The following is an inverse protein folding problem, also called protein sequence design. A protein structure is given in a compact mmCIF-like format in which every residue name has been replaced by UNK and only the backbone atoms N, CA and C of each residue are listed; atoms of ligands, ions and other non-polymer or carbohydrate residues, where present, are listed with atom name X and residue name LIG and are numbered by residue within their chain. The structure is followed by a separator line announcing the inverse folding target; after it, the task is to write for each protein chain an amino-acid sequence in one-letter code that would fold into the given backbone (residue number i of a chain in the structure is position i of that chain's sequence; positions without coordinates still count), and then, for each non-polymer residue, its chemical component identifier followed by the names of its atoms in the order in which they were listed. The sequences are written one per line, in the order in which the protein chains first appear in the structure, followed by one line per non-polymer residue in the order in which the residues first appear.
data_IF_365620355509
#
_entry.id   IF_365620355509
#
_cell.length_a   1.000
_cell.length_b   1.000
_cell.length_c   1.000
_cell.angle_alpha   90.00
_cell.angle_beta   90.00
_cell.angle_gamma   90.00
#
_symmetry.space_group_name_H-M   'P 1'
#
loop_
_entity.id
_entity.type
_entity.pdbx_description
1 polymer ?
#
# COMPACT_ATOMS: atom_id res chain seq x y z
N UNK A 1 -22.35 6.49 -6.46
CA UNK A 1 -21.85 6.85 -4.83
C UNK A 1 -21.93 9.02 -4.83
N UNK A 2 -21.84 9.38 -5.83
CA UNK A 2 -22.03 11.05 -5.79
C UNK A 2 -23.63 11.47 -5.08
N UNK A 3 -24.57 10.97 -5.51
CA UNK A 3 -26.21 10.84 -5.13
C UNK A 3 -26.32 10.14 -3.69
N UNK A 4 -25.73 8.99 -3.26
CA UNK A 4 -25.34 8.81 -1.35
C UNK A 4 -24.50 10.00 -0.96
N UNK A 5 -23.41 10.19 -1.27
CA UNK A 5 -22.80 11.62 -0.84
C UNK A 5 -23.77 13.26 -0.78
N UNK A 6 -24.63 13.15 -1.75
CA UNK A 6 -25.26 14.30 -1.34
C UNK A 6 -26.66 13.61 -0.80
N UNK A 7 -27.08 12.68 -0.24
CA UNK A 7 -28.12 12.25 0.57
C UNK A 7 -27.52 12.21 1.95
N UNK A 8 -25.96 12.10 2.06
CA UNK A 8 -25.53 12.13 3.72
C UNK A 8 -25.26 13.98 3.84
N UNK A 9 -25.30 14.65 2.75
CA UNK A 9 -25.49 16.38 3.05
C UNK A 9 -26.60 16.67 3.90
N UNK A 10 -27.90 16.32 2.67
CA UNK A 10 -29.35 16.28 2.99
C UNK A 10 -29.47 15.56 4.61
N UNK A 11 -28.89 15.36 4.80
CA UNK A 11 -28.95 14.41 6.35
C UNK A 11 -30.26 13.02 6.05
N UNK A 12 -29.81 13.14 5.20
CA UNK A 12 -31.02 11.69 4.89
C UNK A 12 -30.56 10.54 5.40
N UNK A 13 -31.83 9.18 5.91
CA UNK A 13 -31.36 7.69 6.52
C UNK A 13 -30.89 7.22 5.50
N UNK A 14 -29.94 6.68 5.10
CA UNK A 14 -29.02 6.02 4.36
C UNK A 14 -29.58 4.23 4.74
N UNK A 15 -30.46 3.48 3.72
CA UNK A 15 -30.41 2.52 4.65
C UNK A 15 -29.56 1.69 4.60
N UNK A 16 -29.19 0.34 5.03
CA UNK A 16 -28.23 -0.59 5.63
C UNK A 16 -27.78 -1.05 4.45
N UNK A 17 -29.11 -1.50 3.40
CA UNK A 17 -28.67 -2.52 1.96
C UNK A 17 -27.71 -1.45 1.30
N UNK A 18 -28.07 0.11 1.07
CA UNK A 18 -27.62 0.94 0.35
C UNK A 18 -26.04 1.01 0.65
N UNK A 19 -25.65 1.23 2.10
CA UNK A 19 -24.40 1.38 3.07
C UNK A 19 -23.86 0.18 2.61
N UNK A 20 -24.26 -1.23 2.64
CA UNK A 20 -23.51 -2.52 2.09
C UNK A 20 -22.86 -2.55 1.00
N UNK A 21 -23.91 -2.00 -0.30
CA UNK A 21 -23.92 -2.11 -1.82
C UNK A 21 -22.43 -1.31 -2.17
N UNK A 22 -22.54 0.22 -1.29
CA UNK A 22 -21.55 1.05 -1.62
C UNK A 22 -20.03 0.59 -1.01
N UNK A 23 -20.06 -0.10 0.07
CA UNK A 23 -19.44 -0.96 0.74
C UNK A 23 -18.44 -1.80 -0.56
N UNK A 24 -19.32 -2.75 -0.85
CA UNK A 24 -19.07 -3.59 -2.02
C UNK A 24 -18.63 -3.08 -3.14
N UNK A 25 -18.72 -2.12 -3.56
CA UNK A 25 -18.80 -1.69 -4.79
C UNK A 25 -17.36 -0.85 -4.81
N UNK A 26 -16.93 -0.23 -3.46
CA UNK A 26 -15.90 0.37 -3.64
C UNK A 26 -14.02 -0.51 -3.39
N UNK A 27 -15.19 -1.72 -2.51
CA UNK A 27 -14.38 -2.74 -2.28
C UNK A 27 -13.85 -3.54 -2.86
N UNK A 28 -14.74 -4.44 -3.97
CA UNK A 28 -14.23 -4.97 -4.57
C UNK A 28 -13.37 -5.16 -5.77
N UNK A 29 -12.97 -3.75 -7.06
CA UNK A 29 -12.10 -3.12 -7.06
C UNK A 29 -11.49 -2.88 -6.89
N UNK A 30 -10.86 -2.45 -5.48
CA UNK A 30 -9.84 -2.36 -5.02
C UNK A 30 -9.04 -3.84 -4.46
N UNK A 31 -9.72 -4.62 -4.41
CA UNK A 31 -9.23 -5.81 -4.38
C UNK A 31 -8.76 -6.55 -5.61
N UNK A 32 -9.26 -6.45 -6.01
CA UNK A 32 -8.98 -7.24 -7.64
C UNK A 32 -7.89 -6.34 -7.87
N UNK A 33 -7.60 -5.07 -8.27
CA UNK A 33 -6.73 -4.19 -8.06
C UNK A 33 -5.43 -4.62 -7.35
N UNK A 34 -5.35 -5.13 -6.02
CA UNK A 34 -4.70 -5.52 -5.36
C UNK A 34 -3.85 -7.27 -5.74
N UNK A 35 -4.92 -7.92 -5.84
CA UNK A 35 -4.53 -9.51 -6.65
C UNK A 35 -3.95 -9.44 -7.72
N UNK A 36 -4.26 -8.34 -8.74
CA UNK A 36 -3.83 -7.78 -9.96
C UNK A 36 -2.35 -7.86 -10.15
N UNK A 37 -2.01 -6.72 -8.87
CA UNK A 37 -0.69 -5.90 -8.68
C UNK A 37 0.42 -7.06 -8.33
N UNK A 38 -0.16 -8.06 -7.33
CA UNK A 38 0.81 -9.26 -7.16
C UNK A 38 0.88 -10.22 -8.08
N UNK A 39 -0.01 -10.27 -8.96
CA UNK A 39 0.15 -11.33 -9.88
C UNK A 39 1.35 -10.80 -11.08
N UNK A 40 1.13 -9.85 -11.40
CA UNK A 40 2.23 -8.89 -12.05
C UNK A 40 3.47 -8.70 -11.69
N UNK A 41 3.67 -8.49 -9.69
CA UNK A 41 5.08 -8.87 -9.33
C UNK A 41 5.79 -10.28 -9.57
N UNK A 42 4.85 -11.24 -9.81
CA UNK A 42 5.25 -12.72 -10.06
C UNK A 42 5.61 -12.90 -11.49
N UNK A 43 5.09 -12.15 -12.26
CA UNK A 43 5.19 -12.10 -13.69
C UNK A 43 6.49 -11.27 -14.08
N UNK A 44 6.89 -10.10 -13.49
CA UNK A 44 8.03 -9.53 -13.46
C UNK A 44 8.85 -10.18 -13.09
N UNK A 45 9.11 -11.20 -11.82
CA UNK A 45 10.18 -11.97 -11.20
C UNK A 45 10.52 -13.23 -12.20
N UNK A 46 9.23 -13.13 -13.04
CA UNK A 46 9.96 -14.49 -14.09
C UNK A 46 10.38 -13.78 -14.82
N UNK A 47 10.11 -12.97 -15.83
CA UNK A 47 10.70 -12.24 -16.93
C UNK A 47 12.03 -11.74 -16.59
N UNK A 48 12.32 -11.47 -15.58
CA UNK A 48 13.75 -10.78 -14.96
C UNK A 48 14.44 -12.29 -14.71
N UNK A 49 13.92 -13.20 -13.82
CA UNK A 49 14.63 -14.62 -14.03
C UNK A 49 14.82 -15.20 -15.86
N UNK A 50 14.30 -15.11 -16.72
CA UNK A 50 14.84 -15.56 -17.47
C UNK A 50 16.00 -14.87 -17.84
N UNK A 51 16.89 -13.60 -17.36
CA UNK A 51 17.47 -13.24 -17.92
C UNK A 51 18.97 -14.13 -17.32
N UNK A 52 18.70 -14.73 -16.53
CA UNK A 52 19.67 -15.61 -15.16
C UNK A 52 20.13 -15.07 -13.79
N UNK A 53 21.08 -15.74 -13.56
CA UNK A 53 20.90 -15.32 -11.82
C UNK A 53 21.65 -13.87 -11.39
N UNK A 54 22.32 -13.16 -12.24
CA UNK A 54 22.86 -12.33 -12.08
C UNK A 54 22.24 -11.37 -11.89
N UNK A 55 20.80 -11.21 -12.85
CA UNK A 55 19.79 -9.80 -13.54
C UNK A 55 18.94 -10.03 -12.14
N UNK A 56 18.62 -11.33 -11.58
CA UNK A 56 17.70 -11.37 -10.40
C UNK A 56 18.13 -11.06 -8.88
N UNK A 57 19.92 -11.11 -8.93
CA UNK A 57 20.66 -10.77 -7.62
C UNK A 57 20.96 -8.97 -7.72
N UNK A 58 20.99 -8.62 -9.22
CA UNK A 58 21.20 -7.02 -9.18
C UNK A 58 20.04 -6.20 -8.56
N UNK A 59 18.38 -7.13 -9.08
CA UNK A 59 17.87 -6.16 -8.49
C UNK A 59 17.15 -6.79 -6.72
N UNK A 60 17.82 -7.73 -6.41
CA UNK A 60 17.45 -8.06 -5.11
C UNK A 60 18.14 -7.16 -4.10
N UNK A 61 19.13 -6.89 -4.57
CA UNK A 61 20.22 -5.83 -3.64
C UNK A 61 19.42 -4.58 -3.44
N UNK A 62 18.51 -4.25 -4.46
CA UNK A 62 18.16 -2.73 -4.38
C UNK A 62 16.68 -2.88 -3.90
N UNK A 63 15.61 -4.29 -4.32
CA UNK A 63 14.17 -3.89 -3.97
C UNK A 63 13.69 -3.09 -3.01
N UNK A 64 14.40 -3.62 -2.11
CA UNK A 64 14.28 -2.72 -0.40
C UNK A 64 14.41 -1.52 -0.43
N UNK A 65 15.33 -1.02 -1.19
CA UNK A 65 15.38 0.59 -1.24
C UNK A 65 14.15 0.83 -2.34
N UNK A 66 13.95 0.43 -3.17
CA UNK A 66 12.69 0.88 -4.12
C UNK A 66 11.47 0.51 -2.81
N UNK A 67 11.38 -0.10 -2.27
CA UNK A 67 9.91 -0.17 -1.87
C UNK A 67 10.11 0.89 -0.24
N UNK A 68 11.26 1.41 0.05
CA UNK A 68 11.29 2.27 1.29
C UNK A 68 10.99 3.68 0.27
N UNK A 69 11.86 3.94 -0.59
CA UNK A 69 11.32 4.86 -1.53
C UNK A 69 9.58 5.30 -1.87
N UNK A 70 9.40 4.22 -2.50
CA UNK A 70 7.52 4.05 -3.41
C UNK A 70 6.78 4.39 -1.57
N UNK A 71 6.93 3.69 -0.41
CA UNK A 71 6.60 4.14 0.58
C UNK A 71 6.22 5.28 0.74
N UNK A 72 7.44 6.07 0.81
CA UNK A 72 7.28 7.40 1.30
C UNK A 72 6.70 8.15 0.08
N UNK A 73 6.62 7.75 -1.24
CA UNK A 73 6.05 8.44 -1.66
C UNK A 73 4.64 8.19 -1.92
N UNK A 74 4.34 6.88 -1.38
CA UNK A 74 2.96 6.53 -1.04
C UNK A 74 2.22 7.43 0.18
N UNK A 75 2.88 7.97 1.40
CA UNK A 75 2.46 8.42 2.35
C UNK A 75 2.54 9.99 1.65
N UNK A 76 3.21 10.41 1.37
CA UNK A 76 3.21 11.48 0.46
C UNK A 76 1.36 11.96 -0.30
N UNK A 77 1.02 10.97 -0.81
CA UNK A 77 0.26 10.57 -1.66
C UNK A 77 -0.94 11.32 -0.82
N UNK A 78 -0.98 10.36 0.13
CA UNK A 78 -2.01 10.14 1.01
C UNK A 78 -2.85 11.68 1.51
N UNK A 79 -1.71 12.14 1.69
CA UNK A 79 -2.72 13.75 2.24
C UNK A 79 -3.58 14.60 1.15
N UNK A 80 -3.02 14.33 0.09
CA UNK A 80 -4.25 15.33 -0.83
C UNK A 80 -5.20 14.07 -0.97
N UNK A 81 -5.28 12.80 -1.29
CA UNK A 81 -6.60 12.01 -1.49
C UNK A 81 -7.38 12.24 -0.23
N UNK A 82 -7.10 12.04 0.52
CA UNK A 82 -7.94 12.09 2.43
C UNK A 82 -8.49 13.53 2.53
N UNK A 83 -7.89 15.39 1.83
CA UNK A 83 -8.45 15.79 1.80
C UNK A 83 -9.73 16.17 0.59
N UNK A 84 -9.26 15.88 -0.53
CA UNK A 84 -10.12 15.03 -1.66
C UNK A 84 -11.88 14.98 -1.33
N UNK A 85 -11.65 14.03 -0.31
CA UNK A 85 -12.41 12.68 0.45
C UNK A 85 -13.49 13.43 1.34
N UNK A 86 -13.02 14.91 2.24
CA UNK A 86 -13.35 15.59 3.23
C UNK A 86 -13.69 16.56 2.23
N UNK A 87 -13.55 17.39 0.98
CA UNK A 87 -13.90 18.35 0.17
C UNK A 87 -14.86 17.93 0.07
N UNK A 88 -15.26 17.26 -0.74
CA UNK A 88 -16.19 16.59 -1.50
C UNK A 88 -16.96 15.75 -0.52
N UNK A 89 -17.32 15.74 0.55
CA UNK A 89 -17.95 14.85 1.39
C UNK A 89 -18.46 16.17 1.52
N UNK A 90 -18.05 17.73 2.22
CA UNK A 90 -18.44 18.96 2.62
C UNK A 90 -19.06 19.41 1.64
N UNK A 91 -19.21 19.39 0.36
CA UNK A 91 -19.98 19.77 -0.90
C UNK A 91 -19.22 20.88 -1.44
N UNK A 92 -17.54 21.31 -0.99
CA UNK A 92 -16.75 22.25 -1.28
C UNK A 92 -15.86 21.81 -2.67
N UNK A 93 -16.60 21.39 -3.45
CA UNK A 93 -16.14 20.84 -4.84
C UNK A 93 -14.88 21.49 -5.68
N UNK A 94 -15.07 23.38 -5.19
CA UNK A 94 -13.73 24.15 -5.33
C UNK A 94 -12.50 23.95 -4.65
N UNK A 95 -12.68 23.81 -3.58
CA UNK A 95 -11.52 23.43 -2.87
C UNK A 95 -11.35 22.28 -3.09
N UNK A 96 -11.66 20.77 -3.54
CA UNK A 96 -11.43 20.04 -4.22
C UNK A 96 -10.98 19.74 -5.06
N UNK A 97 -11.45 20.77 -6.52
CA UNK A 97 -10.45 21.18 -7.32
C UNK A 97 -9.11 21.52 -7.19
N UNK A 98 -8.90 22.67 -6.23
CA UNK A 98 -7.99 23.27 -5.91
C UNK A 98 -6.59 22.09 -5.13
N UNK A 99 -7.57 21.54 -4.20
CA UNK A 99 -6.58 20.44 -3.86
C UNK A 99 -6.00 19.57 -4.97
N UNK A 100 -6.56 19.61 -5.49
CA UNK A 100 -5.48 18.57 -7.40
C UNK A 100 -4.80 19.79 -7.86
N UNK A 101 -5.21 20.67 -7.74
CA UNK A 101 -4.12 21.39 -8.29
C UNK A 101 -2.86 21.99 -7.84
N UNK A 102 -3.13 22.15 -6.49
CA UNK A 102 -1.54 21.81 -5.69
C UNK A 102 -1.13 20.55 -5.61
N UNK A 103 -2.07 18.85 -6.02
CA UNK A 103 -0.86 18.21 -6.23
C UNK A 103 -0.64 17.77 -7.16
N UNK A 104 -0.72 18.79 -8.60
CA UNK A 104 -0.34 18.29 -9.32
C UNK A 104 1.35 19.11 -9.13
N UNK A 105 1.27 20.62 -8.61
CA UNK A 105 2.47 21.40 -8.44
C UNK A 105 2.93 20.61 -7.43
N UNK A 106 2.26 19.75 -6.20
CA UNK A 106 3.80 19.35 -5.78
C UNK A 106 4.53 18.22 -6.11
N UNK A 107 3.50 16.96 -7.09
CA UNK A 107 4.44 16.04 -7.55
C UNK A 107 5.42 16.54 -8.52
N UNK A 108 5.40 17.95 -8.86
CA UNK A 108 6.16 17.98 -9.76
C UNK A 108 7.65 18.20 -9.00
N UNK A 109 7.79 19.10 -7.98
CA UNK A 109 8.22 19.50 -7.36
C UNK A 109 9.27 18.03 -6.15
N UNK A 110 7.96 17.54 -5.70
CA UNK A 110 8.82 16.36 -4.47
C UNK A 110 9.01 15.59 -5.06
N UNK A 111 8.30 14.79 -6.22
CA UNK A 111 8.52 13.35 -7.45
C UNK A 111 9.97 14.26 -8.08
N UNK A 112 10.13 15.38 -8.53
CA UNK A 112 11.61 15.42 -9.01
C UNK A 112 12.75 15.37 -8.19
N UNK A 113 12.31 16.21 -6.70
CA UNK A 113 13.40 16.45 -5.66
C UNK A 113 13.55 14.71 -5.55
N UNK A 114 12.59 13.91 -5.70
CA UNK A 114 13.00 12.34 -4.74
C UNK A 114 13.58 11.53 -5.87
N UNK A 115 13.26 11.56 -7.55
CA UNK A 115 14.24 10.97 -8.37
C UNK A 115 15.21 11.46 -8.62
N UNK A 116 15.60 12.31 -8.43
CA UNK A 116 17.21 13.11 -7.86
C UNK A 116 17.58 12.64 -6.78
N UNK A 117 17.23 12.02 -5.76
CA UNK A 117 17.90 12.01 -4.61
C UNK A 117 17.74 10.27 -4.51
N UNK A 118 17.41 9.41 -5.49
CA UNK A 118 17.03 8.21 -5.92
C UNK A 118 17.85 8.15 -7.07
N UNK A 119 18.13 8.89 -8.14
CA UNK A 119 19.19 8.60 -9.28
C UNK A 119 20.66 9.02 -8.88
N UNK A 120 20.54 10.29 -7.20
CA UNK A 120 21.86 10.43 -6.72
C UNK A 120 23.19 9.06 -6.20
N UNK A 121 21.79 8.33 -5.74
CA UNK A 121 21.83 7.61 -4.40
C UNK A 121 22.16 6.00 -5.22
N UNK A 122 22.00 5.42 -6.58
CA UNK A 122 22.13 5.03 -7.19
C UNK A 122 23.46 4.40 -7.40
N UNK A 123 24.58 5.72 -7.54
CA UNK A 123 25.73 5.44 -7.76
C UNK A 123 26.43 4.41 -6.58
N UNK A 124 26.08 4.65 -5.44
CA UNK A 124 26.71 4.21 -4.08
C UNK A 124 25.81 3.13 -3.18
N UNK A 125 24.68 3.28 -3.26
CA UNK A 125 23.62 2.09 -2.93
C UNK A 125 23.42 0.74 -2.71
N UNK A 126 24.02 0.68 -4.06
CA UNK A 126 24.41 -1.04 -4.05
C UNK A 126 26.00 -1.44 -3.47
N UNK A 127 26.66 -1.17 -3.57
CA UNK A 127 28.15 -0.78 -3.34
C UNK A 127 28.02 -1.27 -1.62
N UNK A 128 27.08 0.23 -0.82
CA UNK A 128 26.67 0.20 0.40
C UNK A 128 26.26 -1.09 0.70
N UNK A 129 25.67 -1.94 0.23
CA UNK A 129 24.73 -2.84 0.02
C UNK A 129 25.39 -4.03 0.07
N UNK A 130 26.38 -4.38 0.03
CA UNK A 130 27.36 -5.28 -0.72
C UNK A 130 27.39 -6.23 -2.29
N UNK A 131 26.92 -5.52 -2.78
CA UNK A 131 26.70 -5.95 -4.41
C UNK A 131 27.50 -6.13 -4.77
N UNK A 132 27.75 -7.54 -5.39
CA UNK A 132 29.43 -7.91 -5.78
C UNK A 132 29.87 -7.01 -7.54
N UNK A 133 31.11 -6.84 -7.52
CA UNK A 133 30.94 -6.24 -8.68
C UNK A 133 30.48 -6.52 -10.11
N UNK A 134 30.06 -7.42 -10.25
CA UNK A 134 29.90 -8.31 -11.30
C UNK A 134 28.35 -7.74 -11.56
N UNK A 135 27.71 -7.54 -10.94
CA UNK A 135 25.84 -6.96 -11.02
C UNK A 135 26.16 -5.87 -10.42
N UNK A 136 26.91 -4.80 -9.99
CA UNK A 136 26.96 -3.55 -9.62
C UNK A 136 26.34 -2.55 -10.22
N UNK A 137 26.42 -2.79 -11.56
CA UNK A 137 26.12 -2.01 -12.75
C UNK A 137 24.87 -2.21 -12.82
N UNK A 138 24.24 -3.47 -13.16
CA UNK A 138 22.83 -3.45 -13.78
C UNK A 138 22.01 -3.34 -12.16
N UNK A 139 22.60 -3.43 -10.87
CA UNK A 139 21.50 -3.03 -9.91
C UNK A 139 21.79 -1.02 -9.84
N UNK A 140 22.76 -0.64 -9.92
CA UNK A 140 22.98 0.83 -10.20
C UNK A 140 21.76 0.99 -11.23
N UNK A 141 21.52 0.65 -12.75
CA UNK A 141 21.12 0.93 -13.92
C UNK A 141 19.92 0.99 -13.37
N UNK A 142 19.35 0.08 -12.68
CA UNK A 142 18.00 -0.62 -12.49
C UNK A 142 17.52 0.80 -11.23
N UNK A 143 17.94 1.35 -10.27
CA UNK A 143 17.88 1.85 -9.28
C UNK A 143 17.59 2.88 -10.23
N UNK A 144 18.44 3.86 -11.02
CA UNK A 144 18.56 4.96 -11.55
C UNK A 144 17.32 5.23 -11.95
N UNK A 145 16.75 4.19 -13.23
CA UNK A 145 15.76 4.11 -13.68
C UNK A 145 14.87 4.20 -13.25
N UNK A 146 14.58 3.37 -12.31
CA UNK A 146 13.11 3.14 -11.44
C UNK A 146 13.12 4.77 -10.59
N UNK A 147 14.57 4.95 -10.32
CA UNK A 147 14.73 6.42 -9.30
C UNK A 147 14.09 7.79 -10.68
N UNK A 148 14.60 7.73 -11.84
CA UNK A 148 13.83 8.46 -12.71
C UNK A 148 12.33 8.62 -13.42
N UNK A 149 11.55 7.68 -13.11
CA UNK A 149 10.21 7.43 -13.10
C UNK A 149 9.24 7.39 -11.93
N UNK A 150 9.96 7.77 -10.90
CA UNK A 150 9.16 8.06 -9.28
C UNK A 150 8.21 9.30 -9.82
N UNK A 151 8.04 10.59 -10.53
CA UNK A 151 7.29 11.16 -10.49
C UNK A 151 6.10 10.90 -11.49
N UNK A 152 6.40 9.87 -12.36
CA UNK A 152 5.01 9.16 -13.29
C UNK A 152 4.72 8.43 -12.55
N UNK A 153 5.35 7.40 -11.60
CA UNK A 153 4.61 6.54 -10.61
C UNK A 153 3.62 7.15 -9.78
N UNK A 154 4.26 8.64 -8.63
CA UNK A 154 3.18 9.54 -8.27
C UNK A 154 2.00 9.64 -8.79
N UNK A 155 2.21 10.32 -9.62
CA UNK A 155 1.13 11.04 -10.71
C UNK A 155 -0.08 9.76 -10.93
N UNK A 156 0.57 8.68 -11.03
CA UNK A 156 -0.54 7.76 -10.91
C UNK A 156 -1.25 7.30 -9.87
N UNK A 157 -0.33 7.06 -8.80
CA UNK A 157 -0.74 6.99 -7.49
C UNK A 157 -2.25 8.02 -6.81
N UNK A 158 -0.98 9.36 -7.13
CA UNK A 158 -1.86 10.42 -6.85
C UNK A 158 -3.37 10.53 -7.08
N UNK A 159 -3.55 10.61 -8.67
CA UNK A 159 -4.68 10.64 -9.23
C UNK A 159 -5.43 9.12 -8.98
N UNK A 160 -5.01 8.24 -9.44
CA UNK A 160 -5.92 6.49 -8.72
C UNK A 160 -6.37 7.09 -7.39
N UNK A 161 -5.64 7.87 -6.40
CA UNK A 161 -6.23 7.96 -5.10
C UNK A 161 -7.86 8.52 -4.90
N UNK A 162 -7.11 9.96 -5.80
CA UNK A 162 -8.58 10.98 -5.87
C UNK A 162 -9.33 10.29 -6.37
N UNK A 163 -9.29 9.79 -7.55
CA UNK A 163 -10.77 9.36 -7.86
C UNK A 163 -11.49 8.12 -7.26
N UNK A 164 -10.51 7.41 -6.26
CA UNK A 164 -11.02 6.41 -5.29
C UNK A 164 -12.01 7.43 -4.58
N UNK A 165 -10.91 8.73 -4.04
CA UNK A 165 -11.86 9.44 -3.03
C UNK A 165 -12.89 9.91 -3.28
N UNK A 166 -13.16 10.36 -4.69
CA UNK A 166 -14.50 10.85 -5.25
C UNK A 166 -15.43 10.16 -5.60
N UNK A 167 -15.53 9.01 -5.62
CA UNK A 167 -16.08 7.66 -5.15
C UNK A 167 -16.46 6.56 -6.50
N UNK A 168 -15.35 7.17 -7.40
CA UNK A 168 -15.29 6.16 -8.75
C UNK A 168 -13.72 5.18 -8.47
N UNK A 169 -14.06 3.86 -7.62
CA UNK A 169 -12.96 3.32 -7.49
C UNK A 169 -13.09 2.02 -8.52
N UNK A 170 -14.22 1.59 -9.53
CA UNK A 170 -13.96 1.04 -11.03
C UNK A 170 -12.61 1.87 -11.55
N UNK A 171 -12.89 2.66 -12.17
CA UNK A 171 -11.96 3.59 -13.17
C UNK A 171 -10.83 3.14 -13.04
N UNK A 172 -9.95 3.43 -11.63
CA UNK A 172 -8.60 3.72 -11.55
C UNK A 172 -8.17 2.32 -11.07
N UNK A 173 -9.15 1.42 -10.55
CA UNK A 173 -8.72 -0.17 -10.34
C UNK A 173 -8.16 -0.30 -11.86
N UNK A 174 -9.17 -0.33 -12.94
CA UNK A 174 -9.45 -0.90 -14.12
C UNK A 174 -7.69 -0.09 -14.88
N UNK A 175 -7.37 1.32 -14.73
CA UNK A 175 -6.29 1.56 -15.35
C UNK A 175 -5.02 1.21 -14.58
N UNK A 176 -5.47 0.46 -13.40
CA UNK A 176 -3.75 -0.03 -12.55
C UNK A 176 -3.35 -1.37 -13.12
N UNK A 177 -5.52 -1.99 -13.81
CA UNK A 177 -5.16 -3.75 -14.24
C UNK A 177 -4.50 -3.49 -15.54
N UNK A 178 -4.44 -2.15 -16.57
CA UNK A 178 -4.31 -2.00 -17.75
C UNK A 178 -2.64 -1.42 -17.69
N UNK A 179 -2.38 -1.39 -16.33
CA UNK A 179 -0.94 -1.25 -15.96
C UNK A 179 -0.43 -2.15 -15.87
N UNK A 180 -0.79 -2.87 -15.45
CA UNK A 180 -0.18 -4.74 -15.23
C UNK A 180 0.27 -4.88 -17.17
N UNK A 181 -0.98 -4.65 -17.95
CA UNK A 181 -1.13 -5.08 -19.41
C UNK A 181 0.34 -4.27 -19.74
N UNK A 182 0.36 -3.19 -20.00
CA UNK A 182 1.50 -2.35 -20.58
C UNK A 182 2.73 -2.59 -19.88
N UNK A 183 3.05 -3.11 -18.49
CA UNK A 183 3.94 -3.20 -18.21
C UNK A 183 4.61 -4.62 -18.80
N UNK A 184 3.78 -5.68 -18.71
CA UNK A 184 3.94 -6.99 -19.44
C UNK A 184 4.54 -7.05 -20.75
N UNK A 185 3.62 -5.94 -21.95
CA UNK A 185 4.22 -5.55 -22.91
C UNK A 185 5.50 -4.84 -23.44
N UNK A 186 5.82 -3.54 -22.47
CA UNK A 186 6.82 -2.90 -22.71
C UNK A 186 8.40 -3.90 -22.12
N UNK A 187 7.94 -4.51 -20.83
CA UNK A 187 8.94 -5.37 -20.85
C UNK A 187 9.33 -6.39 -21.61
N UNK A 188 8.40 -7.00 -22.12
CA UNK A 188 8.90 -7.85 -23.31
C UNK A 188 9.20 -7.21 -24.67
N UNK A 189 9.36 -5.67 -24.75
CA UNK A 189 9.89 -4.99 -25.88
C UNK A 189 11.16 -4.84 -25.33
N UNK A 190 11.47 -4.30 -24.16
CA UNK A 190 12.33 -3.82 -24.27
C UNK A 190 13.63 -4.88 -22.91
N UNK A 191 12.75 -5.95 -23.02
CA UNK A 191 13.91 -7.30 -22.45
C UNK A 191 14.72 -8.12 -23.57
N UNK A 192 13.44 -9.00 -24.22
CA UNK A 192 13.44 -9.44 -25.23
C UNK A 192 13.91 -9.11 -26.70
N UNK A 193 13.16 -8.34 -27.19
CA UNK A 193 13.25 -7.09 -28.51
C UNK A 193 14.45 -6.62 -28.24
N UNK A 194 14.65 -5.36 -27.40
CA UNK A 194 15.74 -4.54 -27.55
C UNK A 194 16.89 -5.17 -27.10
N UNK A 195 16.91 -5.93 -26.19
CA UNK A 195 18.00 -6.74 -25.40
C UNK A 195 18.53 -5.99 -24.21
N UNK A 196 17.64 -5.17 -23.91
CA UNK A 196 17.86 -4.37 -22.54
C UNK A 196 18.53 -4.73 -20.85
N UNK A 197 17.75 -6.52 -21.11
CA UNK A 197 18.18 -6.97 -20.10
C UNK A 197 17.68 -6.16 -18.40
N UNK A 198 18.39 -6.29 -17.56
CA UNK A 198 17.98 -5.74 -16.37
C UNK A 198 17.18 -3.83 -16.80
N UNK A 199 17.95 -3.15 -17.18
CA UNK A 199 17.57 -1.52 -17.86
C UNK A 199 16.22 -1.94 -18.19
N UNK A 200 15.86 -2.76 -19.34
CA UNK A 200 14.67 -3.22 -19.91
C UNK A 200 13.55 -3.29 -18.57
N UNK A 201 13.66 -4.08 -17.61
CA UNK A 201 12.64 -4.30 -17.17
C UNK A 201 12.11 -2.86 -15.68
N UNK A 202 13.13 -2.25 -15.71
CA UNK A 202 13.46 -0.80 -15.11
C UNK A 202 12.56 0.21 -16.11
N UNK A 203 12.42 0.08 -17.49
CA UNK A 203 12.45 1.04 -18.45
C UNK A 203 10.59 0.71 -18.55
N UNK A 204 10.72 -0.89 -18.52
CA UNK A 204 9.12 -1.35 -18.93
C UNK A 204 8.45 -1.10 -18.08
N UNK A 205 8.45 -1.02 -16.86
CA UNK A 205 7.77 -0.43 -15.70
C UNK A 205 7.64 0.76 -15.71
N UNK A 206 8.52 1.46 -15.77
CA UNK A 206 8.15 2.99 -15.75
C UNK A 206 7.35 3.51 -16.86
N UNK A 207 7.63 2.84 -18.02
CA UNK A 207 6.63 3.28 -19.40
C UNK A 207 5.19 2.87 -18.80
N UNK A 208 5.10 2.13 -18.14
CA UNK A 208 3.47 1.58 -17.73
C UNK A 208 3.11 2.44 -17.48
N UNK A 209 3.99 2.90 -16.11
CA UNK A 209 3.53 4.07 -15.25
C UNK A 209 3.10 5.40 -15.77
N UNK A 210 4.13 6.03 -16.84
CA UNK A 210 4.56 7.05 -17.31
C UNK A 210 3.04 7.13 -18.19
N UNK A 211 2.69 5.96 -19.11
CA UNK A 211 1.37 5.80 -19.69
C UNK A 211 -0.16 6.23 -18.63
N UNK A 212 -0.23 5.28 -18.35
CA UNK A 212 -1.20 5.56 -16.74
C UNK A 212 -1.53 6.55 -15.87
N UNK A 213 -0.21 7.13 -15.73
CA UNK A 213 -0.03 8.06 -14.72
C UNK A 213 -0.85 9.48 -15.80
N UNK A 214 -0.37 9.49 -16.90
CA UNK A 214 -1.16 10.61 -17.43
C UNK A 214 -2.33 10.39 -17.89
N UNK A 215 -2.76 9.39 -18.60
CA UNK A 215 -4.13 8.93 -18.62
C UNK A 215 -5.40 9.39 -17.36
N UNK A 216 -4.49 8.91 -16.28
CA UNK A 216 -5.06 9.27 -14.79
C UNK A 216 -5.20 10.60 -14.97
N UNK A 217 -4.46 11.66 -15.12
CA UNK A 217 -3.97 12.78 -14.71
C UNK A 217 -5.36 13.68 -15.50
N UNK A 218 -5.36 13.06 -17.35
CA UNK A 218 -6.11 13.27 -18.06
C UNK A 218 -7.86 13.30 -17.40
N UNK A 219 -7.93 12.52 -17.07
CA UNK A 219 -9.52 12.01 -16.35
C UNK A 219 -9.73 12.57 -15.34
N UNK A 220 -8.89 12.73 -14.51
CA UNK A 220 -9.30 13.93 -13.36
C UNK A 220 -9.11 14.88 -13.75
N UNK A 221 -8.36 15.86 -14.50
CA UNK A 221 -8.53 17.29 -14.68
C UNK A 221 -9.54 17.59 -15.57
N UNK A 222 -10.16 16.37 -16.63
CA UNK A 222 -11.01 16.68 -17.77
C UNK A 222 -12.11 16.10 -17.77
N UNK A 223 -12.06 15.18 -17.06
CA UNK A 223 -13.48 14.43 -17.42
C UNK A 223 -14.02 14.02 -15.50
N UNK A 224 -13.61 13.80 -14.63
CA UNK A 224 -14.20 13.75 -13.31
C UNK A 224 -14.96 15.27 -13.47
N UNK A 225 -16.36 14.87 -13.46
CA UNK A 225 -17.21 15.94 -13.12
C UNK A 225 -16.63 17.06 -11.34
N UNK A 226 -16.40 15.91 -10.71
CA UNK A 226 -16.39 16.59 -8.97
C UNK A 226 -14.77 17.61 -9.43
N UNK A 227 -14.16 16.69 -9.98
CA UNK A 227 -12.33 17.40 -9.46
C UNK A 227 -12.05 18.09 -11.23
N UNK A 228 -12.43 17.75 -11.96
CA UNK A 228 -12.01 18.42 -13.27
C UNK A 228 -11.81 20.37 -13.13
N UNK A 229 -11.21 20.71 -13.83
CA UNK A 229 -10.31 22.17 -13.58
C UNK A 229 -10.98 22.73 -13.88
N UNK A 230 -11.23 24.07 -13.82
CA UNK A 230 -12.17 24.70 -14.76
C UNK A 230 -12.06 26.14 -14.95
N UNK A 231 -10.14 26.39 -14.65
CA UNK A 231 -9.26 27.42 -14.85
C UNK A 231 -9.62 28.51 -13.61
N UNK A 232 -10.30 28.14 -12.74
CA UNK A 232 -10.70 29.05 -11.42
C UNK A 232 -9.76 29.02 -10.41
N UNK A 233 -8.97 27.97 -10.62
CA UNK A 233 -8.18 27.45 -9.47
C UNK A 233 -6.70 28.02 -9.18
N UNK A 234 -6.42 28.33 -8.55
CA UNK A 234 -4.99 28.88 -8.04
C UNK A 234 -3.95 27.79 -8.26
N UNK A 235 -2.97 28.01 -9.13
CA UNK A 235 -1.84 27.72 -9.34
C UNK A 235 -0.02 28.19 -8.34
N UNK A 236 -0.85 29.34 -6.99
CA UNK A 236 0.00 29.24 -6.17
C UNK A 236 -0.15 28.54 -4.81
N UNK A 237 0.92 28.13 -4.52
CA UNK A 237 0.55 27.42 -2.92
C UNK A 237 -0.17 27.29 -2.12
N UNK A 238 -1.25 26.71 -1.88
CA UNK A 238 -2.05 27.30 -0.76
C UNK A 238 -1.50 26.86 0.87
N UNK A 239 -1.36 27.18 1.52
CA UNK A 239 -0.17 27.13 2.87
C UNK A 239 -1.55 26.31 3.85
N UNK A 240 -2.40 26.64 3.40
CA UNK A 240 -3.36 25.49 4.57
C UNK A 240 -3.54 23.97 4.26
N UNK A 241 -4.17 24.09 2.27
CA UNK A 241 -3.48 22.93 2.01
C UNK A 241 -2.69 22.30 2.19
N UNK A 242 -1.45 22.47 2.00
CA UNK A 242 0.01 21.97 2.36
C UNK A 242 0.14 21.91 3.87
N UNK A 243 -0.36 22.37 4.77
CA UNK A 243 -0.08 22.17 5.83
C UNK A 243 -0.96 20.91 6.54
N UNK A 244 -2.28 20.60 6.18
CA UNK A 244 -3.27 19.30 6.24
C UNK A 244 -2.05 18.43 5.51
N UNK A 245 -1.99 17.85 4.19
CA UNK A 245 -1.06 17.54 3.47
C UNK A 245 0.27 17.30 4.32
N UNK A 246 0.85 17.84 5.11
CA UNK A 246 2.21 17.50 6.09
C UNK A 246 1.81 16.97 7.09
N UNK A 247 0.82 17.08 7.46
CA UNK A 247 0.13 16.54 8.94
C UNK A 247 -0.36 14.66 8.89
N UNK A 248 -0.89 14.80 7.31
CA UNK A 248 -1.27 13.85 7.26
C UNK A 248 -0.12 12.14 6.98
N UNK A 249 1.06 13.65 6.07
CA UNK A 249 1.78 12.82 5.59
C UNK A 249 3.25 12.12 6.24
N UNK A 250 3.31 13.12 7.24
CA UNK A 250 4.41 12.83 7.68
C UNK A 250 4.43 11.29 8.27
N UNK A 251 3.14 11.59 9.67
CA UNK A 251 2.97 10.32 10.73
C UNK A 251 3.33 9.09 9.69
N UNK A 252 2.37 9.28 8.39
CA UNK A 252 2.38 8.08 7.29
C UNK A 252 3.63 7.69 7.04
N UNK A 253 4.39 8.60 6.55
CA UNK A 253 5.69 8.49 6.18
C UNK A 253 6.66 8.03 7.24
N UNK A 254 6.64 8.46 8.42
CA UNK A 254 7.22 8.10 10.19
C UNK A 254 7.02 6.53 9.95
N UNK A 255 6.06 6.00 9.87
CA UNK A 255 5.17 4.78 10.22
C UNK A 255 5.87 3.73 9.43
N UNK A 256 5.96 3.86 7.92
CA UNK A 256 6.23 3.58 6.90
C UNK A 256 8.19 3.03 6.95
N UNK A 257 8.61 4.05 7.17
CA UNK A 257 10.31 3.98 8.15
C UNK A 257 10.49 2.89 8.98
N UNK A 258 9.44 3.14 10.23
CA UNK A 258 9.98 2.53 11.02
C UNK A 258 9.28 1.25 10.99
N UNK A 259 8.66 0.64 10.30
CA UNK A 259 8.21 -0.71 9.86
C UNK A 259 9.27 -1.35 9.00
N UNK A 260 9.30 -0.28 7.94
CA UNK A 260 11.11 -0.83 6.70
C UNK A 260 11.87 -1.33 7.86
N UNK A 261 12.43 -0.01 8.75
CA UNK A 261 13.57 -0.78 9.71
C UNK A 261 13.15 -1.76 10.45
N UNK A 262 12.00 -1.96 11.45
CA UNK A 262 11.65 -3.12 11.82
C UNK A 262 11.91 -4.70 11.22
N UNK A 263 11.49 -4.81 9.71
CA UNK A 263 11.89 -5.78 8.86
C UNK A 263 13.04 -6.36 8.47
N UNK A 264 14.25 -5.18 8.12
CA UNK A 264 15.57 -4.95 8.12
C UNK A 264 16.00 -6.37 9.68
N UNK A 265 15.48 -5.61 10.47
CA UNK A 265 16.11 -6.32 12.13
C UNK A 265 15.44 -7.83 11.84
N UNK A 266 14.57 -7.49 11.64
CA UNK A 266 13.79 -9.17 11.71
C UNK A 266 14.58 -9.88 10.43
N UNK A 267 14.48 -9.96 9.21
CA UNK A 267 15.37 -10.22 8.69
C UNK A 267 16.89 -10.22 8.66
N UNK A 268 17.70 -9.51 9.59
CA UNK A 268 18.90 -10.29 10.07
C UNK A 268 18.99 -10.98 11.11
N UNK A 269 17.77 -11.25 11.95
CA UNK A 269 17.95 -12.30 13.38
C UNK A 269 17.68 -13.74 12.34
N UNK A 270 16.43 -13.82 11.22
CA UNK A 270 16.64 -14.79 10.79
C UNK A 270 17.51 -15.30 9.69
N UNK A 271 18.36 -14.40 9.08
CA UNK A 271 19.52 -14.70 8.72
C UNK A 271 20.56 -15.34 9.43
N UNK A 272 20.35 -15.02 10.41
CA UNK A 272 21.35 -15.75 11.35
C UNK A 272 21.38 -17.28 11.63
N UNK A 273 20.05 -17.37 12.03
CA UNK A 273 19.90 -18.79 11.77
C UNK A 273 19.62 -20.34 10.54
N UNK A 274 20.54 -19.69 9.57
CA UNK A 274 20.93 -20.51 8.73
C UNK A 274 19.64 -20.43 7.43
N UNK A 275 20.36 -20.95 6.15
CA UNK A 275 19.60 -20.67 4.98
C UNK A 275 18.89 -22.11 5.48
N UNK A 276 18.16 -22.33 5.23
CA UNK A 276 16.70 -23.17 5.71
C UNK A 276 16.11 -22.29 6.76
N UNK A 277 16.15 -21.64 7.59
CA UNK A 277 15.33 -20.92 8.09
C UNK A 277 14.84 -19.46 7.07
N UNK A 278 16.07 -19.09 6.61
CA UNK A 278 15.40 -18.08 5.51
C UNK A 278 14.79 -18.55 4.20
N UNK A 279 14.97 -19.66 4.03
CA UNK A 279 14.03 -20.45 2.82
C UNK A 279 12.71 -20.63 3.52
N UNK A 280 12.81 -21.05 4.37
CA UNK A 280 11.21 -21.17 5.46
C UNK A 280 10.28 -19.96 5.17
N UNK A 281 11.12 -18.97 5.73
CA UNK A 281 10.51 -17.82 6.27
C UNK A 281 9.98 -16.74 4.93
N UNK A 282 11.24 -16.94 3.57
CA UNK A 282 10.67 -16.47 2.74
C UNK A 282 9.59 -17.13 1.70
N UNK A 283 9.15 -18.57 2.06
CA UNK A 283 8.06 -18.96 1.22
C UNK A 283 6.83 -18.96 1.94
N UNK A 284 6.82 -18.95 3.84
CA UNK A 284 6.15 -18.72 4.54
C UNK A 284 5.37 -17.31 4.06
N UNK A 285 6.36 -15.93 3.95
CA UNK A 285 5.90 -14.46 4.34
C UNK A 285 4.88 -14.63 2.66
N UNK A 286 5.81 -14.85 1.73
CA UNK A 286 5.40 -15.15 0.23
C UNK A 286 3.91 -15.35 -0.04
N UNK A 287 3.73 -16.74 0.63
CA UNK A 287 2.06 -17.20 0.77
C UNK A 287 1.10 -16.10 1.87
N UNK A 288 1.52 -16.26 3.27
CA UNK A 288 0.92 -15.11 3.91
C UNK A 288 0.13 -14.11 3.29
N UNK A 289 1.49 -13.36 2.24
CA UNK A 289 0.73 -11.89 1.67
C UNK A 289 -0.50 -12.19 1.11
N UNK A 290 -1.18 -13.07 0.53
CA UNK A 290 -2.60 -13.61 -0.02
C UNK A 290 -3.39 -13.55 0.55
N UNK A 291 -3.41 -13.41 1.86
CA UNK A 291 -4.27 -13.48 3.03
C UNK A 291 -5.20 -12.37 3.21
N UNK A 292 -3.73 -11.59 3.41
CA UNK A 292 -4.23 -10.22 3.96
C UNK A 292 -4.27 -9.03 2.84
N UNK A 293 -4.09 -9.20 1.63
CA UNK A 293 -4.37 -8.50 0.87
C UNK A 293 -5.86 -7.93 0.39
N UNK A 294 -6.46 -8.58 0.34
CA UNK A 294 -7.92 -7.77 0.50
C UNK A 294 -8.22 -7.18 1.44
N UNK A 295 -8.18 -6.98 2.62
CA UNK A 295 -7.78 -6.21 3.32
C UNK A 295 -7.12 -4.70 3.21
N UNK A 296 -6.42 -4.45 2.33
CA UNK A 296 -5.56 -3.25 1.78
C UNK A 296 -6.42 -3.00 0.97
N UNK A 297 -7.66 -3.36 0.03
CA UNK A 297 -8.37 -2.74 -0.69
C UNK A 297 -9.40 -2.26 -0.10
N UNK A 298 -10.12 -3.10 1.05
CA UNK A 298 -11.59 -2.78 1.90
C UNK A 298 -10.83 -1.44 2.59
N UNK A 299 -9.76 -1.08 2.96
CA UNK A 299 -8.68 -0.26 3.62
C UNK A 299 -8.99 0.96 3.01
N UNK A 300 -8.44 0.84 1.64
CA UNK A 300 -8.69 2.05 0.90
C UNK A 300 -10.49 2.75 1.13
N UNK A 301 -11.19 1.53 0.39
CA UNK A 301 -12.63 2.01 0.38
C UNK A 301 -13.24 2.67 2.02
N UNK A 302 -12.81 2.10 3.12
CA UNK A 302 -13.01 2.63 4.38
C UNK A 302 -12.55 4.19 4.17
N UNK A 303 -11.14 4.56 4.19
CA UNK A 303 -10.68 5.72 3.75
C UNK A 303 -11.45 6.92 3.00
N UNK A 304 -11.98 6.39 2.11
CA UNK A 304 -12.68 7.43 1.04
C UNK A 304 -14.92 7.40 1.99
N UNK A 305 -14.97 5.88 2.40
CA UNK A 305 -16.12 6.27 2.52
C UNK A 305 -16.28 6.93 4.58
N UNK A 306 -15.47 6.84 5.12
CA UNK A 306 -14.88 7.62 6.83
C UNK A 306 -14.66 9.35 6.43
N UNK A 307 -13.71 9.56 5.38
CA UNK A 307 -13.35 10.60 4.89
C UNK A 307 -14.95 11.46 3.80
N UNK A 308 -15.32 11.20 3.41
CA UNK A 308 -16.13 11.72 3.06
C UNK A 308 -17.20 11.80 4.17
N UNK A 309 -17.77 10.88 4.92
CA UNK A 309 -18.71 11.14 6.33
C UNK A 309 -18.19 11.89 6.96
N UNK A 310 -17.32 11.88 7.06
CA UNK A 310 -16.25 13.02 7.84
C UNK A 310 -16.63 14.45 7.38
N UNK A 311 -16.25 15.10 6.33
CA UNK A 311 -16.34 15.93 5.37
C UNK A 311 -17.93 16.82 5.36
N UNK A 312 -18.77 15.74 5.62
CA UNK A 312 -20.55 15.60 5.24
C UNK A 312 -20.91 16.05 6.96
N UNK A 313 -20.29 15.90 8.10
CA UNK A 313 -20.06 16.61 9.16
C UNK A 313 -21.03 15.08 9.74
N UNK A 314 -21.36 13.94 9.21
CA UNK A 314 -21.54 13.17 9.45
C UNK A 314 -20.85 11.90 10.36
N UNK A 315 -20.89 12.28 11.83
CA UNK A 315 -19.99 11.26 12.51
C UNK A 315 -20.56 9.86 12.80
N UNK A 316 -21.89 9.81 12.88
CA UNK A 316 -22.96 8.96 12.92
C UNK A 316 -22.32 7.63 11.31
N UNK A 317 -22.48 8.12 10.35
CA UNK A 317 -22.20 7.69 9.28
C UNK A 317 -20.66 7.29 9.42
N UNK A 318 -19.87 7.92 9.55
CA UNK A 318 -18.34 7.88 9.33
C UNK A 318 -18.31 6.57 10.50
N UNK A 319 -18.89 6.20 11.57
CA UNK A 319 -19.12 5.29 12.92
C UNK A 319 -19.73 4.15 12.01
N UNK A 320 -20.34 3.47 11.58
CA UNK A 320 -21.13 2.91 10.54
C UNK A 320 -20.16 2.71 9.06
N UNK A 321 -19.99 3.30 8.52
CA UNK A 321 -19.01 2.72 7.48
C UNK A 321 -18.08 1.90 7.89
N UNK A 322 -17.23 2.73 9.30
CA UNK A 322 -16.02 2.62 9.48
C UNK A 322 -16.15 0.75 10.16
N UNK A 323 -17.39 0.56 11.01
CA UNK A 323 -17.54 -1.08 11.60
C UNK A 323 -18.41 -1.97 10.11
N UNK A 324 -18.82 -1.10 9.15
CA UNK A 324 -19.62 -2.20 7.51
C UNK A 324 -17.95 -2.48 7.35
N UNK A 325 -16.68 -2.00 6.79
CA UNK A 325 -15.99 -2.09 6.42
C UNK A 325 -14.98 -3.03 7.21
N UNK A 326 -14.72 -2.85 8.53
CA UNK A 326 -13.99 -3.86 9.38
C UNK A 326 -14.67 -5.22 9.42
N UNK A 327 -16.14 -5.58 9.31
CA UNK A 327 -16.92 -6.40 9.81
C UNK A 327 -16.30 -7.27 8.23
N UNK A 328 -16.93 -6.48 7.04
CA UNK A 328 -16.74 -7.25 5.90
C UNK A 328 -15.41 -7.51 5.39
N UNK A 329 -14.21 -7.17 6.12
CA UNK A 329 -12.93 -7.27 6.07
C UNK A 329 -12.46 -8.57 7.18
N UNK A 330 -12.78 -8.91 8.28
CA UNK A 330 -12.85 -9.39 8.80
C UNK A 330 -13.54 -11.13 8.94
N UNK A 331 -14.85 -10.79 7.86
CA UNK A 331 -15.49 -12.16 7.79
C UNK A 331 -14.64 -12.56 6.29
N UNK A 332 -14.29 -12.09 5.34
CA UNK A 332 -13.56 -12.43 4.51
C UNK A 332 -12.10 -12.76 4.73
N UNK A 333 -11.39 -11.85 5.43
CA UNK A 333 -10.36 -12.78 6.28
C UNK A 333 -9.89 -14.22 7.02
N UNK A 334 -11.23 -14.27 7.77
CA UNK A 334 -11.55 -15.82 8.15
C UNK A 334 -11.59 -16.45 7.54
N UNK A 335 -12.58 -16.35 6.17
CA UNK A 335 -12.49 -17.53 4.85
C UNK A 335 -10.77 -17.63 4.23
N UNK A 336 -10.01 -16.57 4.63
CA UNK A 336 -8.77 -16.59 3.72
C UNK A 336 -8.21 -17.79 4.41
N UNK A 337 -7.92 -17.15 5.82
CA UNK A 337 -7.01 -17.67 7.18
C UNK A 337 -7.54 -19.54 7.03
N UNK A 338 -8.85 -19.46 6.79
CA UNK A 338 -9.10 -21.15 7.14
C UNK A 338 -8.69 -21.82 6.07
N UNK A 339 -8.69 -21.11 4.61
CA UNK A 339 -8.16 -21.68 3.17
C UNK A 339 -6.52 -21.81 3.54
N UNK A 340 -5.68 -20.61 3.99
CA UNK A 340 -4.85 -20.62 4.08
C UNK A 340 -3.84 -22.06 5.35
N UNK A 341 -4.92 -21.72 6.22
CA UNK A 341 -4.67 -22.64 7.40
C UNK A 341 -4.57 -24.91 6.74
N UNK A 342 -5.69 -25.03 6.05
CA UNK A 342 -5.81 -26.06 5.18
C UNK A 342 -4.96 -26.46 4.63
N UNK A 343 -4.59 -25.34 3.27
CA UNK A 343 -3.61 -25.49 2.45
C UNK A 343 -2.65 -25.39 2.57
N UNK A 344 -1.76 -25.04 3.43
CA UNK A 344 -0.59 -24.42 3.73
C UNK A 344 0.26 -25.30 3.32
N UNK A 345 0.85 -26.70 3.38
CA UNK A 345 1.49 -27.61 2.60
C UNK A 345 1.49 -27.42 0.83
N UNK A 346 0.25 -27.04 0.65
CA UNK A 346 0.19 -27.10 -0.96
C UNK A 346 0.63 -25.17 -1.41
N UNK A 347 0.49 -24.78 -0.75
CA UNK A 347 0.92 -23.45 -0.83
C UNK A 347 2.42 -22.95 -0.67
N UNK A 348 2.65 -23.70 0.28
CA UNK A 348 4.02 -23.70 0.36
C UNK A 348 5.06 -24.71 -0.65
N UNK A 349 4.49 -25.76 -1.46
CA UNK A 349 4.91 -26.11 -2.06
C UNK A 349 4.61 -25.88 -3.53
N UNK A 350 3.74 -24.75 -4.04
CA UNK A 350 3.65 -23.85 -5.19
C UNK A 350 5.15 -23.16 -5.31
N UNK A 351 5.95 -22.90 -4.32
CA UNK A 351 7.11 -21.79 -4.30
C UNK A 351 8.73 -22.46 -3.93
N UNK A 352 8.41 -24.23 -3.59
CA UNK A 352 9.59 -24.89 -3.31
C UNK A 352 9.36 -26.14 -3.40
N UNK A 353 10.66 -27.04 -3.94
CA UNK A 353 10.53 -28.50 -3.53
C UNK A 353 11.27 -29.17 -2.65
N UNK A 354 11.65 -28.38 -1.65
CA UNK A 354 12.66 -28.96 -0.51
C UNK A 354 11.30 -29.03 0.90
N UNK A 355 11.41 -30.77 0.80
CA UNK A 355 10.22 -31.13 2.22
C UNK A 355 10.89 -30.46 3.04
N UNK A 356 11.26 -30.02 3.35
CA UNK A 356 11.69 -29.75 4.81
C UNK A 356 11.29 -28.61 5.03
N UNK A 357 11.60 -27.30 3.71
CA UNK A 357 11.04 -26.06 3.98
C UNK A 357 9.67 -25.91 4.34
N UNK A 358 8.84 -26.79 3.04
CA UNK A 358 7.63 -27.00 2.80
C UNK A 358 6.67 -26.86 4.10
N UNK A 359 7.51 -28.02 5.15
CA UNK A 359 7.14 -28.45 6.15
C UNK A 359 7.36 -27.35 7.26
N UNK A 360 8.62 -26.69 7.46
CA UNK A 360 8.65 -25.56 8.31
C UNK A 360 7.24 -24.48 7.71
N UNK A 361 7.39 -24.29 6.91
CA UNK A 361 6.49 -23.22 6.01
C UNK A 361 5.47 -23.15 6.34
N UNK A 362 4.59 -24.50 6.27
CA UNK A 362 3.25 -25.09 6.26
C UNK A 362 2.84 -24.41 7.83
N UNK A 363 3.98 -25.09 8.92
CA UNK A 363 3.53 -24.19 10.56
C UNK A 363 3.63 -22.94 10.53
N UNK A 364 4.88 -22.63 10.05
CA UNK A 364 4.25 -21.29 10.44
C UNK A 364 3.03 -20.34 9.65
N UNK A 365 2.65 -21.18 8.63
CA UNK A 365 1.48 -20.46 7.77
C UNK A 365 0.22 -20.74 9.01
N UNK A 366 -0.06 -22.05 9.25
CA UNK A 366 -0.79 -22.39 10.25
C UNK A 366 -0.94 -21.84 11.48
N UNK A 367 0.24 -21.52 12.37
CA UNK A 367 0.59 -20.61 13.50
C UNK A 367 -0.21 -18.81 13.15
N UNK A 368 -0.34 -17.97 12.12
CA UNK A 368 -0.18 -16.93 11.82
C UNK A 368 -1.63 -16.90 11.25
N UNK A 369 -2.19 -17.81 10.67
CA UNK A 369 -4.00 -17.92 10.47
C UNK A 369 -4.47 -17.32 11.22
N UNK A 370 -4.45 -18.12 12.62
CA UNK A 370 -5.33 -17.30 13.69
C UNK A 370 -5.25 -15.65 13.85
N UNK A 371 -4.06 -15.38 13.51
CA UNK A 371 -3.47 -13.62 13.90
C UNK A 371 -4.89 -13.12 12.42
N UNK A 372 -4.19 -13.68 11.20
CA UNK A 372 -4.84 -12.73 10.06
C UNK A 372 -5.99 -12.03 10.70
N UNK A 373 -7.56 -12.62 10.95
CA UNK A 373 -8.31 -11.56 11.27
C UNK A 373 -8.29 -10.70 11.74
N UNK A 374 -7.64 -10.47 12.75
CA UNK A 374 -7.63 -9.36 13.56
C UNK A 374 -6.12 -8.37 13.11
N UNK A 375 -5.31 -8.84 12.33
CA UNK A 375 -4.57 -8.11 11.37
C UNK A 375 -5.18 -7.31 10.24
N UNK A 376 -5.96 -7.73 9.62
CA UNK A 376 -7.41 -7.63 8.80
C UNK A 376 -7.76 -5.72 9.52
N UNK A 377 -8.75 -6.18 11.23
CA UNK A 377 -9.05 -5.44 11.30
C UNK A 377 -8.17 -4.04 11.57
N UNK A 378 -7.26 -4.18 12.21
CA UNK A 378 -5.96 -3.09 12.24
C UNK A 378 -5.90 -2.56 10.53
N UNK A 379 -5.90 -3.05 9.87
CA UNK A 379 -5.62 -2.68 8.12
C UNK A 379 -6.48 -1.78 7.53
N UNK A 380 -8.12 -2.48 7.97
CA UNK A 380 -9.32 -1.68 7.58
C UNK A 380 -9.53 -0.10 8.87
N UNK A 381 -8.98 -0.38 9.96
CA UNK A 381 -9.34 0.51 10.91
C UNK A 381 -8.45 1.68 10.79
N UNK A 382 -6.98 1.36 10.40
CA UNK A 382 -5.89 2.41 10.11
C UNK A 382 -6.55 3.26 8.76
N UNK A 383 -7.17 2.56 7.54
CA UNK A 383 -7.98 3.35 6.65
C UNK A 383 -9.07 4.10 7.02
N UNK A 384 -9.75 3.74 7.81
CA UNK A 384 -10.60 4.61 8.56
C UNK A 384 -10.15 5.34 9.42
N UNK A 385 -9.17 5.42 10.08
CA UNK A 385 -8.36 6.65 11.63
C UNK A 385 -8.08 7.66 10.11
N UNK A 386 -7.33 7.31 8.72
CA UNK A 386 -6.56 8.21 8.12
C UNK A 386 -7.44 8.98 7.12
N UNK A 387 -8.71 8.05 6.94
CA UNK A 387 -9.93 9.19 6.30
C UNK A 387 -10.48 10.17 7.18
N UNK A 388 -10.71 9.71 8.30
CA UNK A 388 -11.05 10.68 9.21
C UNK A 388 -10.34 11.93 9.46
N UNK A 389 -8.55 12.04 9.28
CA UNK A 389 -7.61 12.96 9.23
C UNK A 389 -6.50 12.62 10.34
N UNK A 390 -7.02 11.36 11.23
CA UNK A 390 -6.26 10.52 12.07
C UNK A 390 -4.92 9.58 11.29
N UNK A 391 -3.82 10.66 11.20
CA UNK A 391 -2.57 9.53 10.41
C UNK A 391 -1.52 9.21 12.15
N UNK A 392 -1.72 10.32 13.12
CA UNK A 392 -0.67 10.26 13.80
C UNK A 392 -0.69 9.03 14.84
N UNK A 393 -2.38 8.60 14.94
CA UNK A 393 -2.38 7.35 15.60
C UNK A 393 -2.39 5.81 15.68
N UNK A 394 -2.56 5.91 13.67
CA UNK A 394 -2.37 4.41 14.01
C UNK A 394 -0.09 4.60 13.41
N UNK A 395 0.50 5.77 13.52
CA UNK A 395 2.10 5.82 13.51
C UNK A 395 2.12 5.48 14.59
N UNK A 396 2.08 5.55 15.87
CA UNK A 396 2.17 5.39 16.80
C UNK A 396 1.75 4.18 17.42
N UNK A 397 0.60 3.63 17.30
CA UNK A 397 0.02 2.01 17.73
C UNK A 397 0.92 1.61 17.01
N UNK A 398 1.33 1.70 15.19
CA UNK A 398 1.94 0.78 14.92
C UNK A 398 3.46 0.27 15.12
N UNK A 399 4.13 2.03 15.43
CA UNK A 399 5.37 1.72 15.76
C UNK A 399 5.37 1.04 17.63
N UNK A 400 4.90 1.23 18.37
CA UNK A 400 4.92 0.37 19.46
C UNK A 400 4.33 -1.07 19.43
N UNK A 401 3.45 -1.17 18.44
CA UNK A 401 3.32 -3.02 18.67
C UNK A 401 4.46 -3.73 17.86
N UNK A 402 4.70 -2.78 16.44
CA UNK A 402 6.33 -3.40 16.18
C UNK A 402 7.16 -3.87 16.71
N UNK A 403 7.49 -2.61 17.31
CA UNK A 403 8.85 -2.78 17.94
C UNK A 403 8.47 -3.84 19.42
N UNK A 404 7.54 -3.02 20.09
CA UNK A 404 7.67 -3.87 21.70
C UNK A 404 7.12 -5.18 21.59
N UNK A 405 6.16 -5.50 21.11
CA UNK A 405 5.76 -6.56 20.85
C UNK A 405 6.41 -7.75 19.87
N UNK A 406 6.80 -7.36 18.84
CA UNK A 406 7.43 -8.17 17.97
C UNK A 406 9.28 -8.28 17.58
N UNK A 407 9.92 -6.90 17.31
CA UNK A 407 11.47 -6.99 17.44
C UNK A 407 12.32 -7.65 18.49
N UNK A 408 11.22 -6.79 20.10
CA UNK A 408 12.22 -7.28 21.33
C UNK A 408 11.78 -8.60 21.99
N UNK A 409 10.72 -9.09 21.49
CA UNK A 409 10.55 -10.44 22.22
C UNK A 409 10.90 -11.84 21.19
N UNK A 410 10.97 -11.06 19.70
CA UNK A 410 11.95 -12.05 18.76
C UNK A 410 13.26 -12.37 19.36
N UNK A 411 14.07 -11.56 19.43
CA UNK A 411 15.39 -11.67 20.13
C UNK A 411 15.61 -12.79 21.53
N UNK A 412 14.92 -12.74 22.28
CA UNK A 412 14.42 -13.75 23.43
C UNK A 412 13.89 -15.16 22.97
N UNK A 413 13.10 -14.95 21.87
CA UNK A 413 12.24 -16.16 21.38
C UNK A 413 12.31 -17.30 20.75
N UNK A 414 13.46 -16.66 19.63
CA UNK A 414 14.38 -16.77 18.61
C UNK A 414 15.47 -17.78 18.87
N UNK A 415 16.20 -17.82 19.86
CA UNK A 415 17.24 -18.46 20.85
C UNK A 415 16.90 -19.89 20.81
N UNK A 416 15.39 -19.60 21.15
CA UNK A 416 14.69 -21.53 21.90
C UNK A 416 13.81 -22.15 21.06
N UNK A 417 13.18 -21.06 20.00
CA UNK A 417 11.96 -22.09 19.18
C UNK A 417 12.62 -21.45 17.47
N UNK A 418 13.54 -21.30 17.13
CA UNK A 418 14.24 -20.61 15.81
C UNK A 418 13.38 -19.69 15.24
N UNK A 419 13.30 -20.27 14.11
CA UNK A 419 11.77 -19.52 12.99
C UNK A 419 10.21 -19.95 13.10
N UNK A 420 10.27 -20.92 14.07
CA UNK A 420 8.95 -20.95 14.50
C UNK A 420 8.56 -19.78 15.75
N UNK A 421 9.48 -19.61 16.75
CA UNK A 421 9.53 -18.55 17.26
C UNK A 421 9.23 -17.12 17.08
N UNK A 422 9.79 -16.66 16.04
CA UNK A 422 9.75 -15.79 14.82
C UNK A 422 8.26 -15.18 14.55
N UNK A 423 7.81 -16.39 14.18
CA UNK A 423 6.64 -16.58 13.70
C UNK A 423 5.55 -16.67 14.87
N UNK A 424 5.27 -17.29 15.93
CA UNK A 424 4.51 -17.09 17.14
C UNK A 424 4.65 -15.61 17.95
N UNK A 425 5.68 -14.99 17.49
CA UNK A 425 5.92 -13.79 18.15
C UNK A 425 5.31 -12.56 17.30
N UNK A 426 5.16 -12.53 15.76
CA UNK A 426 4.61 -12.18 14.83
C UNK A 426 2.75 -12.43 14.85
N UNK A 427 2.74 -13.51 15.16
CA UNK A 427 1.43 -13.89 15.11
C UNK A 427 0.81 -13.36 16.64
N UNK A 428 1.46 -13.37 18.12
CA UNK A 428 0.96 -12.13 19.17
C UNK A 428 0.99 -10.63 18.89
N UNK A 429 1.65 -10.62 18.24
CA UNK A 429 2.19 -9.13 17.59
C UNK A 429 0.70 -8.82 16.76
N UNK A 430 0.42 -9.58 16.04
CA UNK A 430 -0.79 -8.86 14.73
C UNK A 430 -2.10 -8.81 15.58
N UNK A 431 -2.25 -10.03 16.50
CA UNK A 431 -3.20 -9.73 16.88
C UNK A 431 -3.61 -8.91 18.27
N UNK A 432 -2.47 -8.66 18.84
CA UNK A 432 -2.35 -7.20 20.10
C UNK A 432 -2.80 -5.96 18.91
N UNK A 433 -2.14 -5.94 17.99
CA UNK A 433 -1.89 -4.91 16.89
C UNK A 433 -3.90 -4.76 16.63
N UNK A 434 -4.54 -5.62 15.77
CA UNK A 434 -5.75 -5.96 15.75
C UNK A 434 -6.58 -5.38 16.81
N UNK A 435 -6.44 -5.86 18.39
CA UNK A 435 -7.17 -5.73 19.61
C UNK A 435 -6.82 -4.08 19.93
N UNK A 436 -5.37 -3.77 19.41
CA UNK A 436 -5.57 -2.08 20.38
C UNK A 436 -6.25 -1.26 18.68
N UNK A 437 -6.64 -1.45 17.94
CA UNK A 437 -7.08 -0.50 16.66
C UNK A 437 -8.10 -0.62 16.90
N UNK A 438 -8.89 -2.12 17.17
CA UNK A 438 -9.92 -2.31 17.58
C UNK A 438 -11.24 -1.52 18.58
N UNK A 439 -10.27 -1.16 19.63
CA UNK A 439 -10.46 -0.41 20.86
C UNK A 439 -10.22 0.87 20.69
N UNK A 440 -9.53 1.38 19.75
CA UNK A 440 -9.31 2.83 19.13
C UNK A 440 -10.79 3.23 18.44
N UNK A 441 -10.83 2.41 17.54
CA UNK A 441 -12.42 2.73 16.91
C UNK A 441 -13.03 2.93 17.77
N UNK A 442 -13.44 1.90 18.46
CA UNK A 442 -14.64 1.74 19.29
C UNK A 442 -14.92 2.94 20.10
N UNK A 443 -13.67 3.20 20.78
CA UNK A 443 -13.59 4.88 21.25
C UNK A 443 -13.85 5.90 20.94
N UNK A 444 -14.08 6.06 19.72
CA UNK A 444 -14.78 7.20 18.69
C UNK A 444 -13.97 8.19 18.79
N UNK A 445 -13.07 8.93 19.61
CA UNK A 445 -12.37 9.78 20.06
C UNK A 445 -11.50 10.24 18.27
N UNK A 446 -11.52 9.31 17.08
CA UNK A 446 -11.16 9.85 16.01
C UNK A 446 -12.28 10.31 15.26
N UNK A 447 -13.25 10.51 15.74
CA UNK A 447 -14.64 11.35 14.77
C UNK A 447 -14.07 12.74 15.16
N UNK A 448 -13.70 13.19 16.05
CA UNK A 448 -13.22 14.71 16.44
C UNK A 448 -12.43 15.45 15.70
N UNK A 449 -12.12 14.40 14.79
CA UNK A 449 -10.50 14.79 14.31
C UNK A 449 -10.98 15.77 12.75
N UNK A 450 -10.91 16.83 12.71
CA UNK A 450 -10.99 17.30 11.39
C UNK A 450 -9.84 18.17 11.23
N UNK A 451 -9.45 17.47 9.63
CA UNK A 451 -7.81 17.75 8.57
C UNK A 451 -8.59 18.74 8.09
N UNK A 452 -10.03 19.09 7.79
CA UNK A 452 -10.22 20.47 6.79
C UNK A 452 -11.47 21.20 7.52
N UNK A 453 -10.91 22.26 8.08
CA UNK A 453 -11.75 23.29 8.78
C UNK A 453 -12.86 24.26 7.58
#
# INVERSE_FOLDING_TARGET
MMEITAQMRENKKIEFKDQLKIVILLSVPAILEQLVGTAMSYIDSAMVGSLGYKATAAIGVVVSTTWLFGGICTAAVLGFSVQVAQYLGAGKNKLARQVVCQSILFNIIFGLCMASVVVASSFYLPKLLGADPSICRDATLYLAIVGAFIPFNMMAMLHSGMLRCSGNAVLPSLMNISMCVFDVIFNYFFIYILNLGVAGAALGTGMAQLVVGFILMYIVVKKEKSLRLLGDESWKFDKDILKNVVNLSIPAGLERVTLSLAQVVMTGVVSGMGAISVAINYVAVSAEGLCYLPAYGIGGAATTLVGQSIGANRKDMAKRFAYLTTLLSFALVIFMSVIMFVLAPFLASTLTNSQEVIDGASECLRIVSFSEPLFAISIVVMGALRGAGDSKCPFVLNALSMWGMRVLPIIIFTKRYGVIGVWATMTFELVFRGIIFFIRMVRGKWLDQNSVK
#
